data_IF_620911279311
#
_entry.id   IF_620911279311
#
_cell.length_a   1.000
_cell.length_b   1.000
_cell.length_c   1.000
_cell.angle_alpha   90.00
_cell.angle_beta   90.00
_cell.angle_gamma   90.00
#
_symmetry.space_group_name_H-M   'P 1'
#
loop_
_entity.id
_entity.type
_entity.pdbx_description
1 polymer ?
#
# COMPACT_ATOMS: atom_id res chain seq x y z
N UNK A 1 26.25 1.40 19.85
CA UNK A 1 26.01 0.28 20.01
C UNK A 1 25.06 -0.03 21.03
N UNK A 2 25.01 0.45 22.09
CA UNK A 2 24.54 0.20 23.71
C UNK A 2 22.67 0.16 23.68
N UNK A 3 22.14 1.35 22.51
CA UNK A 3 21.27 1.94 22.51
C UNK A 3 20.15 0.35 21.97
N UNK A 4 20.78 -0.26 21.23
CA UNK A 4 20.12 -1.39 20.81
C UNK A 4 19.62 -2.63 21.24
N UNK A 5 19.93 -2.77 22.87
CA UNK A 5 19.67 -3.54 23.85
C UNK A 5 17.96 -3.75 23.95
N UNK A 6 17.24 -2.36 23.84
CA UNK A 6 16.17 -1.95 23.95
C UNK A 6 15.62 -2.27 22.96
N UNK A 7 15.70 -3.28 21.64
CA UNK A 7 14.75 -2.78 20.56
C UNK A 7 13.89 -4.51 20.66
N UNK A 8 13.02 -4.36 20.16
CA UNK A 8 12.15 -3.54 19.67
C UNK A 8 11.40 -3.04 20.81
N UNK A 9 11.49 -3.25 22.10
CA UNK A 9 10.90 -2.49 23.17
C UNK A 9 11.58 -1.35 24.01
N UNK A 10 11.38 0.18 23.22
CA UNK A 10 11.65 1.23 23.82
C UNK A 10 9.94 1.26 24.21
N UNK A 11 10.30 2.39 25.15
CA UNK A 11 9.00 3.07 25.83
C UNK A 11 8.31 3.52 24.86
N UNK A 12 7.11 2.81 23.87
CA UNK A 12 6.53 3.26 23.29
C UNK A 12 5.10 3.44 23.66
N UNK A 13 4.48 4.84 23.29
CA UNK A 13 3.46 5.22 23.77
C UNK A 13 2.68 6.11 22.86
N UNK A 14 1.59 4.74 22.56
CA UNK A 14 1.11 5.74 20.99
C UNK A 14 0.08 6.63 21.60
N UNK A 15 0.26 7.84 20.50
CA UNK A 15 -1.35 9.08 21.01
C UNK A 15 -2.46 8.40 20.53
N UNK A 16 -3.07 7.72 21.26
CA UNK A 16 -4.30 7.45 21.46
C UNK A 16 -5.08 7.82 20.74
N UNK A 17 -5.01 9.30 20.45
CA UNK A 17 -6.11 10.49 19.76
C UNK A 17 -5.65 11.03 18.56
N UNK A 18 -4.52 10.80 18.33
CA UNK A 18 -3.70 10.74 16.61
C UNK A 18 -4.08 9.40 16.07
N UNK A 19 -3.78 8.52 16.59
CA UNK A 19 -4.15 7.03 15.97
C UNK A 19 -6.25 6.65 15.83
N UNK A 20 -6.70 7.08 16.93
CA UNK A 20 -7.85 6.98 16.58
C UNK A 20 -8.65 8.06 15.43
N UNK A 21 -8.02 9.83 15.72
CA UNK A 21 -8.26 10.52 14.50
C UNK A 21 -7.88 9.58 13.32
N UNK A 22 -6.67 9.52 12.79
CA UNK A 22 -6.47 8.62 11.64
C UNK A 22 -7.25 7.35 11.13
N UNK A 23 -7.69 6.71 12.00
CA UNK A 23 -8.19 5.49 12.11
C UNK A 23 -9.81 6.17 11.59
N UNK A 24 -10.36 7.05 12.27
CA UNK A 24 -11.94 7.28 11.36
C UNK A 24 -12.05 8.02 10.20
N UNK A 25 -10.60 8.88 9.86
CA UNK A 25 -10.59 9.24 8.20
C UNK A 25 -10.23 7.94 7.24
N UNK A 26 -9.03 6.46 7.67
CA UNK A 26 -9.08 5.49 6.91
C UNK A 26 -10.36 5.28 6.79
N UNK A 27 -11.34 5.13 7.74
CA UNK A 27 -12.50 4.32 7.91
C UNK A 27 -13.87 4.81 6.96
N UNK A 28 -13.79 6.21 7.10
CA UNK A 28 -14.29 6.92 5.89
C UNK A 28 -14.22 6.71 4.69
N UNK A 29 -12.94 6.68 4.07
CA UNK A 29 -12.27 6.27 3.15
C UNK A 29 -12.41 5.33 2.72
N UNK A 30 -12.26 4.61 3.33
CA UNK A 30 -13.16 2.60 3.14
C UNK A 30 -14.71 2.55 2.99
N UNK A 31 -15.50 3.32 3.70
CA UNK A 31 -16.98 3.03 3.17
C UNK A 31 -17.18 4.04 2.13
N UNK A 32 -16.51 5.38 1.82
CA UNK A 32 -16.60 5.89 0.75
C UNK A 32 -16.32 4.99 -0.53
N UNK A 33 -15.13 4.57 -0.50
CA UNK A 33 -14.67 3.33 -1.55
C UNK A 33 -15.54 2.03 -1.89
N UNK A 34 -16.05 1.38 -0.77
CA UNK A 34 -16.92 0.54 -0.59
C UNK A 34 -18.40 0.77 -1.24
N UNK A 35 -18.89 1.61 -0.99
CA UNK A 35 -19.64 2.24 -1.76
C UNK A 35 -19.99 2.61 -3.22
N UNK A 36 -19.09 3.22 -3.82
CA UNK A 36 -18.43 3.40 -4.51
C UNK A 36 -18.10 1.93 -5.55
N UNK A 37 -17.86 1.12 -5.18
CA UNK A 37 -17.31 -0.06 -5.66
C UNK A 37 -18.49 -0.88 -5.93
N UNK A 38 -19.60 -0.75 -5.12
CA UNK A 38 -20.61 -1.22 -4.78
C UNK A 38 -21.50 -1.08 -6.37
N UNK A 39 -22.40 0.21 -5.90
CA UNK A 39 -22.68 0.90 -7.38
C UNK A 39 -22.04 0.76 -8.52
N UNK A 40 -20.65 0.45 -8.73
CA UNK A 40 -19.95 0.52 -9.74
C UNK A 40 -19.85 -0.77 -10.56
N UNK A 41 -20.54 -2.12 -9.71
CA UNK A 41 -20.02 -3.41 -9.91
C UNK A 41 -18.95 -4.05 -10.76
N UNK A 42 -17.93 -3.47 -9.59
CA UNK A 42 -16.45 -3.03 -10.30
C UNK A 42 -15.93 -4.23 -10.47
N UNK A 43 -15.44 -4.16 -11.84
CA UNK A 43 -14.49 -5.42 -12.17
C UNK A 43 -13.14 -4.60 -12.81
N UNK A 44 -11.81 -4.82 -12.11
CA UNK A 44 -11.27 -6.39 -11.81
C UNK A 44 -11.95 -6.78 -10.82
N UNK A 45 -12.53 -8.07 -9.79
CA UNK A 45 -12.53 -8.19 -8.65
C UNK A 45 -11.57 -8.33 -7.81
N UNK A 46 -9.82 -8.61 -8.78
CA UNK A 46 -8.88 -8.48 -7.82
C UNK A 46 -8.11 -7.18 -6.75
N UNK A 47 -8.48 -5.84 -7.78
CA UNK A 47 -8.14 -4.62 -7.66
C UNK A 47 -9.24 -4.09 -6.12
N UNK A 48 -9.92 -4.66 -6.71
CA UNK A 48 -11.26 -4.64 -5.37
C UNK A 48 -10.58 -4.83 -4.20
N UNK A 49 -10.64 -6.02 -4.03
CA UNK A 49 -9.85 -6.94 -2.82
C UNK A 49 -8.89 -6.51 -2.41
N UNK A 50 -7.50 -6.33 -3.41
CA UNK A 50 -6.37 -5.16 -3.03
C UNK A 50 -6.56 -4.64 -2.04
N UNK A 51 -7.69 -3.15 -2.71
CA UNK A 51 -7.53 -1.70 -1.84
C UNK A 51 -8.41 -2.39 -0.65
N UNK A 52 -9.32 -3.05 -0.56
CA UNK A 52 -10.10 -3.37 0.70
C UNK A 52 -9.31 -3.66 1.84
N UNK A 53 -8.47 -5.16 1.26
CA UNK A 53 -7.55 -5.69 2.14
C UNK A 53 -6.52 -4.84 2.68
N UNK A 54 -5.99 -3.99 2.17
CA UNK A 54 -4.94 -2.65 2.25
C UNK A 54 -5.66 -1.66 3.45
N UNK A 55 -7.43 -1.44 2.71
CA UNK A 55 -7.60 -0.40 4.05
C UNK A 55 -8.06 -1.14 5.45
N UNK A 56 -8.49 -2.46 5.16
CA UNK A 56 -8.76 -3.18 6.43
C UNK A 56 -7.68 -3.43 7.55
N UNK A 57 -6.58 -3.32 6.69
CA UNK A 57 -5.06 -3.73 7.53
C UNK A 57 -4.42 -2.37 8.32
N UNK A 58 -4.91 -1.45 7.42
CA UNK A 58 -4.66 -0.10 8.28
C UNK A 58 -4.98 0.62 9.30
N UNK A 59 -6.82 0.02 9.42
CA UNK A 59 -7.61 0.42 10.09
C UNK A 59 -7.02 -0.44 11.51
N UNK A 60 -7.00 -1.72 10.91
CA UNK A 60 -7.00 -2.71 12.40
C UNK A 60 -5.52 -2.18 12.77
N UNK A 61 -4.29 -2.25 12.26
CA UNK A 61 -3.38 -1.30 12.67
C UNK A 61 -3.59 -0.12 13.84
N UNK A 62 -4.50 0.44 13.36
CA UNK A 62 -4.60 2.19 14.16
C UNK A 62 -5.42 1.48 15.35
N UNK A 63 -6.59 0.95 15.07
CA UNK A 63 -7.14 0.47 16.10
C UNK A 63 -6.31 -0.07 17.71
N UNK A 64 -5.55 -1.02 16.90
CA UNK A 64 -4.75 -1.73 17.66
C UNK A 64 -3.55 -0.74 18.21
N UNK A 65 -2.95 0.46 17.94
CA UNK A 65 -2.73 1.24 18.58
C UNK A 65 -3.55 2.30 19.31
N UNK A 66 -4.37 2.57 19.10
CA UNK A 66 -5.23 3.50 20.04
C UNK A 66 -6.03 2.95 21.19
N UNK A 67 -5.76 1.12 21.07
CA UNK A 67 -7.04 0.41 22.43
C UNK A 67 -5.32 -0.06 23.50
N UNK A 68 -4.23 -0.41 22.69
CA UNK A 68 -3.18 -0.90 23.15
C UNK A 68 -3.19 0.11 24.74
N UNK A 69 -2.98 -0.52 25.80
CA UNK A 69 -2.66 0.44 27.46
C UNK A 69 -1.19 0.92 27.38
N UNK A 70 -1.33 2.31 28.06
CA UNK A 70 -0.10 2.68 28.54
C UNK A 70 0.72 2.19 29.12
N UNK A 71 0.73 1.49 30.14
CA UNK A 71 1.59 0.52 30.63
C UNK A 71 1.93 -0.62 30.31
N UNK A 72 1.92 -1.26 29.01
CA UNK A 72 2.60 -2.36 28.44
C UNK A 72 3.85 -2.00 27.64
N UNK A 73 5.04 -1.78 28.45
CA UNK A 73 5.92 -1.53 28.17
C UNK A 73 6.80 -2.66 27.02
N UNK A 74 6.26 -3.72 27.02
CA UNK A 74 6.91 -4.59 26.38
C UNK A 74 5.79 -5.77 25.35
N UNK A 75 4.86 -5.43 24.78
CA UNK A 75 3.91 -6.34 24.13
C UNK A 75 4.86 -6.45 22.85
N UNK A 76 5.53 -7.55 22.77
CA UNK A 76 6.21 -8.44 21.62
C UNK A 76 5.31 -8.62 20.48
N UNK A 77 3.94 -9.45 20.79
CA UNK A 77 3.09 -9.81 19.84
C UNK A 77 2.30 -8.39 18.93
N UNK A 78 2.28 -7.51 19.86
CA UNK A 78 1.57 -6.07 19.22
C UNK A 78 2.62 -5.55 18.23
N UNK A 79 4.20 -5.56 18.75
CA UNK A 79 4.92 -4.88 17.33
C UNK A 79 4.85 -5.65 16.04
N UNK A 80 4.47 -7.23 16.37
CA UNK A 80 4.80 -8.14 15.35
C UNK A 80 3.49 -7.98 14.32
N UNK A 81 1.74 -8.14 15.27
CA UNK A 81 0.99 -7.41 14.50
C UNK A 81 1.36 -5.96 13.24
N UNK A 82 1.37 -5.26 14.10
CA UNK A 82 1.07 -3.56 13.51
C UNK A 82 2.90 -3.75 12.77
N UNK A 83 3.73 -4.39 13.11
CA UNK A 83 4.79 -4.00 11.40
C UNK A 83 4.46 -5.13 10.54
N UNK A 84 3.75 -6.13 10.99
CA UNK A 84 2.89 -7.30 10.14
C UNK A 84 1.71 -6.13 8.84
N UNK A 85 1.01 -5.54 9.76
CA UNK A 85 -0.54 -5.23 8.80
C UNK A 85 0.29 -4.06 8.31
N UNK A 86 1.13 -3.20 8.53
CA UNK A 86 1.85 -2.14 7.75
C UNK A 86 2.16 -2.40 6.37
N UNK A 87 3.07 -3.43 6.45
CA UNK A 87 3.96 -3.77 5.54
C UNK A 87 2.25 -4.70 3.98
N UNK A 88 2.09 -5.24 4.67
CA UNK A 88 0.94 -5.67 3.95
C UNK A 88 -0.27 -4.57 3.19
N UNK A 89 -0.27 -3.74 3.75
CA UNK A 89 -1.23 -2.53 3.22
C UNK A 89 -0.22 -1.86 2.18
N UNK A 90 0.91 -1.43 2.25
CA UNK A 90 1.13 -1.02 1.15
C UNK A 90 1.82 -1.90 0.26
N UNK A 91 1.45 -2.60 0.44
CA UNK A 91 2.39 -4.20 -0.95
C UNK A 91 1.18 -4.22 -1.53
N UNK A 92 -0.06 -4.51 -1.00
CA UNK A 92 -1.59 -4.38 -1.58
C UNK A 92 -1.74 -2.92 -2.76
N UNK A 93 -1.00 -1.73 -2.30
CA UNK A 93 -1.34 -0.41 -3.31
C UNK A 93 -0.46 -0.40 -4.02
N UNK A 94 0.50 -1.02 -4.02
CA UNK A 94 1.80 -1.43 -4.76
C UNK A 94 1.29 -2.61 -5.79
N UNK A 95 1.05 -3.40 -5.70
CA UNK A 95 0.23 -4.48 -6.37
C UNK A 95 -0.94 -3.48 -7.36
N UNK A 96 -1.64 -3.05 -6.45
CA UNK A 96 -3.11 -2.25 -7.35
C UNK A 96 -2.31 -1.78 -8.50
N UNK A 97 -1.60 -0.72 -8.57
CA UNK A 97 -0.89 0.33 -9.56
C UNK A 97 -1.03 -0.53 -10.48
N UNK A 98 -0.30 -1.98 -10.40
CA UNK A 98 0.88 -2.55 -11.49
C UNK A 98 -0.53 -3.58 -11.96
N UNK A 99 -1.87 -3.71 -10.81
CA UNK A 99 -2.81 -4.95 -12.12
C UNK A 99 -4.16 -3.38 -12.72
N UNK A 100 -3.49 -2.20 -12.30
CA UNK A 100 -4.63 -1.51 -12.90
C UNK A 100 -3.92 -0.60 -14.35
N UNK A 101 -2.70 -0.48 -14.48
CA UNK A 101 -1.78 -0.44 -15.48
C UNK A 101 -2.14 -1.64 -16.68
N UNK A 102 -1.97 -2.89 -16.06
CA UNK A 102 -1.84 -3.79 -17.49
C UNK A 102 -3.52 -4.26 -17.71
N UNK A 103 -4.39 -3.69 -16.92
CA UNK A 103 -5.82 -3.53 -17.63
C UNK A 103 -6.38 -2.67 -17.99
N UNK A 104 -5.47 -1.78 -18.17
CA UNK A 104 -5.98 -0.36 -19.10
C UNK A 104 -5.13 -1.16 -20.58
N UNK A 105 -4.38 -1.63 -20.65
CA UNK A 105 -3.26 -1.77 -21.47
C UNK A 105 -4.61 -2.82 -22.29
N UNK A 106 -4.66 -4.00 -21.78
CA UNK A 106 -6.13 -4.90 -22.52
C UNK A 106 -4.85 -5.67 -23.20
N UNK A 107 -3.51 -5.62 -23.11
CA UNK A 107 -2.87 -6.34 -24.24
C UNK A 107 -2.67 -8.02 -22.71
N UNK A 108 -2.71 -9.49 -23.70
CA UNK A 108 -2.58 -10.32 -22.65
C UNK A 108 -1.09 -10.85 -23.60
N UNK A 109 -0.19 -9.87 -23.37
CA UNK A 109 1.23 -10.48 -23.71
C UNK A 109 1.68 -10.92 -22.43
N UNK A 110 3.06 -11.50 -22.77
CA UNK A 110 3.59 -12.57 -22.20
C UNK A 110 4.36 -11.30 -21.31
N UNK A 111 4.39 -10.62 -21.70
CA UNK A 111 5.31 -9.46 -20.98
C UNK A 111 4.72 -8.81 -19.85
N UNK A 112 3.55 -8.40 -19.98
CA UNK A 112 2.42 -8.07 -19.28
C UNK A 112 2.10 -9.01 -18.45
N UNK A 113 2.12 -10.01 -18.23
CA UNK A 113 2.03 -11.33 -17.64
C UNK A 113 3.41 -11.13 -16.62
N UNK A 114 4.84 -11.19 -17.16
CA UNK A 114 5.95 -10.94 -16.28
C UNK A 114 6.24 -10.31 -15.58
N UNK A 115 5.47 -8.82 -16.08
CA UNK A 115 5.55 -7.66 -15.30
C UNK A 115 4.91 -7.86 -13.97
N UNK A 116 3.55 -8.45 -14.13
CA UNK A 116 2.76 -8.73 -12.96
C UNK A 116 2.94 -9.96 -12.37
N UNK A 117 3.78 -10.73 -12.53
CA UNK A 117 4.42 -11.79 -11.97
C UNK A 117 5.50 -11.41 -11.00
N UNK A 118 6.34 -10.62 -11.67
CA UNK A 118 7.17 -10.09 -10.83
C UNK A 118 6.67 -9.11 -9.55
N UNK A 119 6.16 -8.03 -10.01
CA UNK A 119 5.62 -7.18 -8.91
C UNK A 119 5.17 -7.81 -7.83
N UNK A 120 4.16 -9.39 -8.37
CA UNK A 120 3.74 -10.16 -6.90
C UNK A 120 4.94 -10.62 -6.56
N UNK A 121 5.42 -11.22 -7.05
CA UNK A 121 6.87 -11.83 -6.54
C UNK A 121 7.59 -11.15 -5.78
N UNK A 122 8.04 -10.08 -6.10
CA UNK A 122 8.72 -8.90 -4.94
C UNK A 122 7.94 -8.90 -3.90
N UNK A 123 6.90 -8.31 -4.14
CA UNK A 123 5.54 -8.46 -2.81
C UNK A 123 5.61 -9.41 -1.81
N UNK A 124 5.59 -11.07 -2.54
CA UNK A 124 5.64 -11.84 -1.67
C UNK A 124 7.04 -12.20 -0.83
N UNK A 125 7.77 -11.89 -1.60
CA UNK A 125 9.53 -12.22 -1.44
C UNK A 125 9.43 -11.01 -0.18
N UNK A 126 9.18 -9.81 -0.03
CA UNK A 126 9.52 -8.87 0.86
C UNK A 126 8.54 -9.35 2.37
N UNK A 127 7.22 -9.74 2.28
CA UNK A 127 6.34 -10.54 3.08
C UNK A 127 7.13 -11.69 3.89
N UNK A 128 7.66 -12.19 2.75
CA UNK A 128 8.42 -13.87 3.50
C UNK A 128 9.96 -13.26 4.44
N UNK A 129 10.28 -12.43 4.39
CA UNK A 129 11.28 -11.42 4.64
C UNK A 129 11.22 -10.73 6.34
N UNK A 130 9.47 -10.32 6.08
CA UNK A 130 8.94 -10.48 7.60
C UNK A 130 8.99 -11.23 8.83
N UNK A 131 8.99 -12.90 8.53
CA UNK A 131 9.06 -13.88 9.19
C UNK A 131 10.25 -13.57 9.97
N UNK A 132 11.40 -13.78 9.55
CA UNK A 132 13.11 -13.67 9.95
C UNK A 132 13.06 -12.04 10.63
N UNK A 133 12.91 -10.85 10.45
CA UNK A 133 12.75 -9.71 10.81
C UNK A 133 12.02 -10.15 12.11
N UNK A 134 10.80 -10.74 12.18
CA UNK A 134 9.86 -10.60 13.42
C UNK A 134 10.30 -11.55 14.32
N UNK A 135 11.37 -12.73 14.36
CA UNK A 135 11.89 -13.91 14.76
C UNK A 135 13.10 -13.78 15.54
N UNK A 136 13.73 -12.30 14.83
CA UNK A 136 14.95 -11.97 14.85
C UNK A 136 15.07 -10.35 15.81
N UNK A 137 14.00 -9.93 15.87
CA UNK A 137 13.92 -8.74 16.58
C UNK A 137 14.18 -8.87 17.84
N UNK A 138 14.12 -10.06 18.58
CA UNK A 138 13.60 -10.29 19.74
C UNK A 138 15.25 -10.77 20.43
N UNK A 139 16.27 -10.92 19.64
CA UNK A 139 17.23 -11.48 19.64
C UNK A 139 18.50 -10.27 19.81
N UNK A 140 18.98 -9.54 21.23
CA UNK A 140 19.94 -8.97 20.79
C UNK A 140 21.09 -9.33 20.31
N UNK A 141 21.84 -10.64 20.02
CA UNK A 141 22.58 -11.14 19.53
C UNK A 141 22.46 -10.92 17.76
N UNK A 142 20.80 -10.74 17.37
CA UNK A 142 20.85 -11.32 16.16
C UNK A 142 20.17 -10.02 15.26
N UNK A 143 19.93 -8.80 16.40
CA UNK A 143 19.26 -7.49 16.25
C UNK A 143 19.51 -6.72 14.99
N UNK A 144 20.94 -6.71 14.64
CA UNK A 144 21.78 -6.28 13.03
C UNK A 144 20.55 -7.03 12.05
N UNK A 145 20.84 -8.57 12.17
CA UNK A 145 20.47 -9.17 11.37
C UNK A 145 18.84 -8.97 11.15
N UNK A 146 18.36 -8.79 12.31
CA UNK A 146 16.97 -8.14 11.75
C UNK A 146 16.81 -7.01 11.22
N UNK A 147 17.63 -5.87 11.47
CA UNK A 147 17.56 -4.66 10.73
C UNK A 147 18.04 -4.66 8.91
N UNK A 148 18.78 -5.85 9.21
CA UNK A 148 19.12 -5.94 7.47
C UNK A 148 17.70 -6.63 6.88
N UNK A 149 17.49 -7.51 6.94
CA UNK A 149 16.23 -8.29 6.84
C UNK A 149 15.10 -7.08 6.58
N UNK A 150 15.08 -5.75 7.50
CA UNK A 150 14.00 -5.08 7.28
C UNK A 150 14.35 -4.22 6.01
N UNK A 151 15.65 -3.44 6.25
CA UNK A 151 15.92 -2.77 5.43
C UNK A 151 16.00 -3.71 3.90
N UNK A 152 16.05 -5.16 3.97
CA UNK A 152 16.38 -5.75 2.11
C UNK A 152 14.47 -6.01 1.79
N UNK A 153 14.03 -6.37 2.71
CA UNK A 153 12.05 -6.19 2.56
C UNK A 153 11.75 -4.89 1.91
N UNK A 154 12.43 -3.51 2.71
CA UNK A 154 11.63 -2.12 2.27
C UNK A 154 12.52 -2.09 1.00
N UNK A 155 13.45 -2.54 0.75
CA UNK A 155 14.09 -2.34 -0.31
C UNK A 155 13.57 -2.77 -2.16
N UNK A 156 13.30 -4.12 -1.16
CA UNK A 156 12.49 -4.70 -2.59
C UNK A 156 10.94 -3.83 -2.96
N UNK A 157 10.30 -3.34 -2.17
CA UNK A 157 9.25 -2.62 -2.33
C UNK A 157 9.45 -1.47 -3.20
N UNK A 158 10.45 -0.96 -2.39
CA UNK A 158 10.92 0.15 -3.24
C UNK A 158 10.80 0.12 -4.28
N UNK A 159 12.34 -1.02 -4.70
CA UNK A 159 12.76 -0.83 -6.01
C UNK A 159 11.53 -1.58 -6.88
N UNK A 160 10.15 -1.80 -6.76
CA UNK A 160 9.08 -2.10 -7.09
C UNK A 160 8.32 -0.93 -7.24
N UNK A 161 8.32 -0.28 -6.75
CA UNK A 161 7.61 1.34 -6.64
C UNK A 161 8.10 2.54 -7.75
N UNK A 162 9.50 2.32 -7.95
CA UNK A 162 10.43 2.79 -8.78
C UNK A 162 10.35 2.17 -9.92
N UNK A 163 10.41 1.19 -10.19
CA UNK A 163 10.12 0.73 -11.54
C UNK A 163 8.93 0.35 -12.15
N UNK A 164 7.62 0.96 -11.24
CA UNK A 164 6.55 1.13 -11.66
C UNK A 164 6.53 2.31 -12.91
N UNK A 165 7.32 3.12 -12.95
CA UNK A 165 7.78 4.44 -13.80
C UNK A 165 8.06 4.00 -15.09
N UNK A 166 9.45 3.17 -15.54
CA UNK A 166 9.97 2.56 -16.34
C UNK A 166 8.80 1.61 -17.13
N UNK A 167 8.30 0.53 -16.22
CA UNK A 167 7.22 -0.14 -16.87
C UNK A 167 5.91 0.36 -17.41
N UNK A 168 5.58 1.31 -16.67
CA UNK A 168 4.56 2.05 -17.32
C UNK A 168 4.58 2.89 -18.63
N UNK A 169 6.21 3.76 -18.57
CA UNK A 169 6.00 4.48 -19.55
C UNK A 169 6.18 3.37 -21.26
N UNK A 170 7.11 2.47 -21.03
CA UNK A 170 6.95 1.13 -21.38
C UNK A 170 5.75 0.53 -21.98
N UNK A 171 4.71 0.23 -21.52
CA UNK A 171 3.51 -0.15 -21.50
C UNK A 171 3.06 0.94 -22.54
N UNK A 172 3.21 2.02 -22.72
CA UNK A 172 2.59 3.12 -23.57
C UNK A 172 1.21 2.98 -23.11
N UNK A 173 0.37 2.75 -21.95
CA UNK A 173 -0.80 3.07 -21.64
C UNK A 173 -1.05 4.91 -21.34
N UNK A 174 -0.31 5.77 -21.46
CA UNK A 174 -0.52 6.86 -20.97
C UNK A 174 -2.15 7.31 -22.33
N UNK A 175 -1.56 7.15 -23.22
CA UNK A 175 -2.67 7.75 -24.58
C UNK A 175 -3.89 6.85 -24.33
N UNK A 176 -4.67 5.94 -23.59
CA UNK A 176 -5.36 5.07 -23.24
C UNK A 176 -5.91 5.81 -22.01
N UNK A 177 -5.78 6.32 -21.31
CA UNK A 177 -5.79 6.90 -19.54
C UNK A 177 -6.23 8.25 -19.93
N UNK A 178 -7.51 8.38 -19.06
CA UNK A 178 -8.06 9.60 -18.60
C UNK A 178 -7.13 9.90 -17.88
N UNK A 179 -7.40 11.72 -18.13
CA UNK A 179 -6.19 12.76 -17.01
C UNK A 179 -6.47 11.68 -15.83
N UNK A 180 -7.30 12.40 -14.83
CA UNK A 180 -7.99 11.34 -13.73
C UNK A 180 -7.04 10.05 -13.21
N UNK A 181 -7.30 9.00 -14.70
CA UNK A 181 -6.29 7.77 -14.16
C UNK A 181 -4.46 7.72 -14.39
N UNK A 182 -4.09 8.89 -15.25
CA UNK A 182 -2.73 9.36 -14.51
C UNK A 182 -2.31 9.94 -13.65
N UNK A 183 -3.41 10.46 -12.80
CA UNK A 183 -3.13 11.59 -11.76
C UNK A 183 -2.89 10.42 -10.48
N UNK A 184 -3.74 9.69 -10.34
CA UNK A 184 -4.29 8.34 -9.54
C UNK A 184 -3.13 7.48 -9.57
N UNK A 185 -2.58 7.28 -10.42
CA UNK A 185 -1.37 6.16 -10.55
C UNK A 185 0.30 6.90 -10.24
N UNK A 186 -0.08 7.98 -10.64
CA UNK A 186 1.34 9.09 -10.43
C UNK A 186 1.23 9.08 -8.78
N UNK A 187 0.19 9.84 -8.28
CA UNK A 187 0.00 10.18 -6.54
C UNK A 187 0.06 8.72 -6.19
N UNK A 188 -0.29 7.66 -5.95
CA UNK A 188 -0.34 6.58 -5.61
C UNK A 188 0.81 6.02 -5.25
N UNK A 189 1.08 5.78 -7.02
CA UNK A 189 2.61 5.04 -6.87
C UNK A 189 4.09 5.77 -5.76
N UNK A 190 3.76 7.54 -5.98
CA UNK A 190 4.81 8.65 -5.45
C UNK A 190 4.77 8.23 -4.24
N UNK A 191 3.49 7.96 -3.29
CA UNK A 191 2.92 8.07 -2.19
C UNK A 191 3.72 6.80 -1.73
N UNK A 192 3.49 5.54 -2.40
CA UNK A 192 3.98 4.31 -2.11
C UNK A 192 6.31 4.62 -1.60
N UNK A 193 6.31 5.25 -2.97
CA UNK A 193 7.73 4.92 -2.99
C UNK A 193 7.94 6.37 -1.93
N UNK A 194 7.60 7.52 -1.22
CA UNK A 194 7.79 7.80 0.14
C UNK A 194 7.79 7.06 1.28
N UNK A 195 6.55 6.07 1.16
CA UNK A 195 6.80 5.55 2.42
C UNK A 195 7.61 4.64 2.43
N UNK A 196 7.65 3.63 1.63
CA UNK A 196 9.08 2.55 1.40
C UNK A 196 10.41 2.94 1.58
N UNK A 197 10.55 4.39 0.92
CA UNK A 197 12.27 4.74 0.91
C UNK A 197 12.23 5.52 2.93
N UNK A 198 11.24 5.58 3.06
CA UNK A 198 11.29 5.92 4.58
C UNK A 198 11.33 4.88 5.65
N UNK A 199 10.84 3.68 5.20
CA UNK A 199 11.07 2.26 6.29
C UNK A 199 12.18 2.00 5.65
N UNK A 200 13.15 2.20 4.39
CA UNK A 200 14.36 1.81 4.53
C UNK A 200 15.41 2.96 5.67
N UNK A 201 15.51 3.97 5.62
CA UNK A 201 15.88 5.27 6.19
C UNK A 201 15.52 4.44 8.15
N UNK A 202 14.56 4.12 8.29
CA UNK A 202 14.15 3.57 9.40
C UNK A 202 14.77 2.44 9.86
N UNK A 203 15.08 1.80 8.93
CA UNK A 203 15.32 0.29 8.95
C UNK A 203 16.99 0.83 9.18
N UNK A 204 17.89 1.51 9.44
CA UNK A 204 19.30 2.18 9.66
C UNK A 204 18.91 1.99 11.52
N UNK A 205 19.69 1.52 12.06
CA UNK A 205 19.92 1.72 13.74
C UNK A 205 19.57 2.91 13.73
N UNK A 206 21.00 4.11 13.47
CA UNK A 206 21.11 5.53 14.05
C UNK A 206 20.17 6.22 14.03
N UNK A 207 19.06 6.05 12.79
CA UNK A 207 18.06 6.61 12.95
C UNK A 207 16.79 6.22 13.19
N UNK A 208 16.87 4.47 13.26
CA UNK A 208 15.41 3.61 13.82
C UNK A 208 14.95 4.74 15.41
N UNK A 209 16.25 5.18 15.81
CA UNK A 209 15.87 5.71 17.44
C UNK A 209 15.74 7.08 17.45
N UNK A 210 16.30 7.89 16.30
CA UNK A 210 15.80 9.31 15.97
C UNK A 210 14.32 9.43 15.42
N UNK A 211 13.73 8.71 14.90
CA UNK A 211 12.29 8.49 14.63
C UNK A 211 11.45 8.16 15.22
N UNK A 212 11.73 6.87 16.00
CA UNK A 212 11.20 6.66 17.14
C UNK A 212 10.71 7.01 18.01
N UNK A 213 11.73 8.01 18.33
CA UNK A 213 11.19 8.82 19.56
C UNK A 213 10.80 10.23 19.19
N UNK A 214 10.08 10.41 18.28
CA UNK A 214 9.34 11.41 17.50
C UNK A 214 8.33 10.98 16.46
N UNK A 215 7.28 10.49 17.01
CA UNK A 215 6.06 9.67 16.67
C UNK A 215 5.02 10.40 15.36
N UNK A 216 5.45 11.70 15.54
CA UNK A 216 5.04 12.83 14.53
C UNK A 216 5.61 12.16 13.02
N UNK A 217 6.27 12.02 12.78
CA UNK A 217 7.58 11.51 11.59
C UNK A 217 6.78 10.07 11.26
N UNK A 218 6.60 9.11 11.98
CA UNK A 218 5.78 7.82 11.82
C UNK A 218 4.53 8.67 11.04
N UNK A 219 3.59 9.56 11.96
CA UNK A 219 2.31 9.51 11.31
C UNK A 219 2.81 10.60 9.64
N UNK A 220 3.30 11.29 9.41
CA UNK A 220 3.55 11.77 8.68
C UNK A 220 4.21 11.21 7.47
N UNK A 221 6.15 10.73 7.82
CA UNK A 221 6.15 9.75 6.48
C UNK A 221 5.67 8.35 5.99
N UNK A 222 5.00 7.70 7.18
CA UNK A 222 4.82 6.44 6.98
C UNK A 222 3.16 6.12 6.25
N UNK A 223 2.44 6.88 7.67
CA UNK A 223 0.81 6.46 7.32
C UNK A 223 0.20 7.11 6.26
N UNK A 224 0.97 9.01 6.83
CA UNK A 224 -0.06 9.49 5.48
C UNK A 224 0.26 9.60 4.62
N UNK A 225 1.03 9.33 3.72
CA UNK A 225 1.16 8.87 2.29
C UNK A 225 0.65 7.35 1.88
N UNK A 226 0.56 6.49 2.58
CA UNK A 226 -0.54 5.60 2.23
C UNK A 226 -2.03 5.87 2.36
N UNK A 227 -2.36 6.39 3.32
CA UNK A 227 -3.69 7.70 3.54
C UNK A 227 -3.86 8.11 2.55
N UNK A 228 -2.82 8.83 2.04
CA UNK A 228 -3.70 9.76 0.83
C UNK A 228 -3.26 8.80 -0.76
N UNK A 229 -2.53 8.11 -0.84
CA UNK A 229 -2.78 7.19 -1.84
C UNK A 229 -3.83 6.38 -1.59
N UNK A 230 -5.21 6.31 -0.80
CA UNK A 230 -6.03 5.43 -0.38
C UNK A 230 -7.55 6.65 -0.66
N UNK A 231 -7.50 7.87 -0.16
CA UNK A 231 -8.18 8.44 -0.58
C UNK A 231 -7.75 9.22 -2.14
N UNK A 232 -6.65 8.94 -2.79
CA UNK A 232 -6.25 9.74 -4.20
C UNK A 232 -7.51 8.06 -5.01
N UNK A 233 -6.99 6.58 -4.25
CA UNK A 233 -7.74 5.73 -5.09
C UNK A 233 -9.78 5.99 -4.79
N UNK A 234 -9.96 6.51 -3.77
CA UNK A 234 -11.35 6.51 -3.58
C UNK A 234 -11.67 7.87 -3.96
N UNK A 235 -10.86 8.94 -4.51
CA UNK A 235 -11.48 9.93 -5.27
C UNK A 235 -11.21 9.92 -6.78
N UNK A 236 -10.22 9.03 -7.23
CA UNK A 236 -9.99 8.80 -8.73
C UNK A 236 -10.71 7.73 -8.88
N UNK A 237 -11.73 7.10 -8.56
CA UNK A 237 -12.11 5.18 -8.60
C UNK A 237 -11.65 5.15 -10.15
N UNK A 238 -11.23 3.94 -10.23
CA UNK A 238 -10.97 3.20 -11.36
C UNK A 238 -11.92 3.09 -12.70
N UNK A 239 -13.26 3.24 -11.95
CA UNK A 239 -14.50 3.36 -13.01
C UNK A 239 -14.59 4.57 -13.88
N UNK A 240 -14.56 5.58 -13.48
CA UNK A 240 -14.28 7.30 -13.49
C UNK A 240 -12.87 7.16 -14.35
N UNK A 241 -12.32 6.20 -14.37
CA UNK A 241 -10.74 6.58 -15.44
C UNK A 241 -10.75 5.40 -16.52
N UNK A 242 -10.89 3.77 -16.80
CA UNK A 242 -11.34 3.31 -17.20
C UNK A 242 -12.34 3.96 -18.65
N UNK A 243 -12.04 4.29 -19.39
CA UNK A 243 -13.31 4.84 -20.52
C UNK A 243 -13.97 3.88 -20.80
N UNK A 244 -15.63 3.93 -20.77
CA UNK A 244 -16.16 2.50 -21.11
C UNK A 244 -15.68 2.70 -22.63
N UNK A 245 -15.21 1.24 -23.32
CA UNK A 245 -15.52 1.12 -24.41
C UNK A 245 -16.98 0.26 -24.69
N UNK A 246 -17.89 0.96 -24.98
CA UNK A 246 -18.96 0.66 -25.09
C UNK A 246 -18.99 1.19 -26.54
N UNK A 247 -18.96 -0.47 -27.82
CA UNK A 247 -19.06 0.11 -29.39
C UNK A 247 -20.49 1.07 -29.40
N UNK A 248 -20.53 2.18 -30.11
CA UNK A 248 -21.99 2.94 -30.91
C UNK A 248 -21.82 1.91 -31.41
N UNK A 249 -22.94 0.88 -31.00
CA UNK A 249 -23.95 0.46 -31.79
C UNK A 249 -24.78 1.02 -32.37
N UNK A 250 -24.69 1.74 -33.95
CA UNK A 250 -25.71 2.60 -34.54
C UNK A 250 -27.01 2.09 -34.19
N UNK A 251 -27.91 2.77 -33.44
CA UNK A 251 -29.22 2.64 -33.09
C UNK A 251 -30.06 3.61 -34.00
N UNK A 252 -29.92 3.61 -35.73
CA UNK A 252 -30.47 4.20 -36.43
C UNK A 252 -30.24 2.95 -38.06
N UNK A 253 -30.76 2.03 -38.62
CA UNK A 253 -30.99 1.59 -39.41
C UNK A 253 -31.43 -0.25 -38.87
N UNK A 254 -32.99 -0.53 -38.50
CA UNK A 254 -33.61 -1.70 -39.31
C UNK A 254 -34.88 -0.99 -38.83
N UNK A 255 -35.45 -0.39 -38.11
CA UNK A 255 -36.73 -0.06 -37.90
C UNK A 255 -37.71 0.83 -38.75
N UNK A 256 -37.47 0.39 -40.66
CA UNK A 256 -38.35 0.67 -41.95
C UNK A 256 -38.42 -0.41 -42.23
N UNK A 257 -38.58 -1.82 -41.84
CA UNK A 257 -39.51 -3.12 -42.48
C UNK A 257 -40.60 -3.63 -41.86
N UNK A 258 -41.83 -2.04 -41.08
CA UNK A 258 -42.59 -2.62 -40.58
C UNK A 258 -43.60 -1.33 -41.23
N UNK A 259 -43.80 -0.92 -42.19
CA UNK A 259 -44.95 -0.38 -43.01
C UNK A 259 -45.62 -1.14 -44.38
#
# INVERSE_FOLDING_TARGET
>A
MDDLLLYPYPTYIANKTVAGCVAAMVGISLIAWFIQSCQARFRPPRISFLLLASHLTIVIELIVRATVPEDRQNSKTIFIIVNSLFALSQRMIIISNYVFILEVHYVRSLSSRLILIGAISCAIMSAILMVPINMLSFDPEKINASFLFRKLSASFLFAVAILFYPVWYWSKTVKDMTMQAIILVIVSSTLCAIATLFTIIQSIPSFYDQTYSHEVWFYALQIAPIVFAHFAWSVFHPKRSLVSSEPLISATGDDLSRL
#
